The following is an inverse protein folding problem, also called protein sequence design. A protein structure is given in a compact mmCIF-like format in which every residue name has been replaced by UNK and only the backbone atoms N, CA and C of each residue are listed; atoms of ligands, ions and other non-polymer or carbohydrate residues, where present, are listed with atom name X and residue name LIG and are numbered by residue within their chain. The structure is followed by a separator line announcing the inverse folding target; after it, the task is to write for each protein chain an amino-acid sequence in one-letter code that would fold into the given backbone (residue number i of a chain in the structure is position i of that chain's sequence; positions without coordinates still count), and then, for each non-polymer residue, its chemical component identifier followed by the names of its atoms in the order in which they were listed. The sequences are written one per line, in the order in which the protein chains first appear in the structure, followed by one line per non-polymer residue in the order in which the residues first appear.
data_IF_940881983280
#
_entry.id   IF_940881983280
#
_cell.length_a   1.000
_cell.length_b   1.000
_cell.length_c   1.000
_cell.angle_alpha   90.00
_cell.angle_beta   90.00
_cell.angle_gamma   90.00
#
_symmetry.space_group_name_H-M   'P 1'
#
loop_
_entity.id
_entity.type
_entity.pdbx_description
1 polymer ?
#
# COMPACT_ATOMS: atom_id res chain seq x y z
N UNK A 1 11.66 -2.55 3.87
CA UNK A 1 10.84 -2.29 2.41
C UNK A 1 11.24 -3.38 1.89
N UNK A 2 10.63 -4.08 0.93
CA UNK A 2 10.76 -4.92 0.10
C UNK A 2 10.37 -4.50 -1.23
N UNK A 3 11.12 -4.13 -2.81
CA UNK A 3 10.69 -3.84 -3.91
C UNK A 3 11.14 -5.08 -4.44
N UNK A 4 10.16 -5.44 -5.87
CA UNK A 4 9.91 -6.69 -6.31
C UNK A 4 10.10 -6.34 -7.92
N UNK A 5 10.85 -6.91 -8.47
CA UNK A 5 11.18 -7.36 -9.89
C UNK A 5 10.96 -8.39 -10.25
N UNK A 6 10.20 -9.11 -10.99
CA UNK A 6 9.84 -10.47 -11.17
C UNK A 6 10.71 -11.40 -11.35
N UNK A 7 11.05 -12.08 -9.90
CA UNK A 7 12.00 -12.44 -8.92
C UNK A 7 11.18 -13.32 -8.18
N UNK A 8 10.74 -14.77 -7.33
CA UNK A 8 10.15 -15.40 -6.91
C UNK A 8 10.95 -15.27 -5.24
N UNK A 9 10.48 -14.77 -4.65
CA UNK A 9 10.85 -14.52 -3.32
C UNK A 9 10.46 -16.32 -2.47
N UNK A 10 11.22 -17.18 -2.00
CA UNK A 10 10.93 -18.48 -1.25
C UNK A 10 12.01 -18.67 -0.63
N UNK A 11 11.08 -19.42 0.34
CA UNK A 11 12.10 -20.34 1.09
C UNK A 11 11.80 -21.72 0.95
N UNK A 12 11.64 -22.95 -0.14
CA UNK A 12 11.38 -23.44 -0.29
C UNK A 12 11.16 -23.89 -2.21
N UNK A 13 11.59 -24.07 -3.03
CA UNK A 13 11.17 -24.00 -4.82
C UNK A 13 9.62 -25.06 -4.78
N UNK A 14 9.48 -24.63 -5.91
CA UNK A 14 8.21 -25.49 -6.16
C UNK A 14 7.75 -27.22 -6.59
N UNK A 15 9.80 -27.49 -7.07
CA UNK A 15 9.68 -28.67 -7.36
C UNK A 15 9.95 -29.56 -6.23
N UNK A 16 10.77 -28.88 -4.89
CA UNK A 16 10.99 -30.05 -3.61
C UNK A 16 9.64 -29.80 -2.96
N UNK A 17 8.81 -29.37 -3.00
CA UNK A 17 6.87 -29.53 -2.89
C UNK A 17 6.96 -30.24 -3.10
N UNK A 18 6.76 -30.30 -4.50
CA UNK A 18 6.65 -31.84 -5.35
C UNK A 18 6.50 -32.99 -5.00
N UNK A 19 7.76 -33.44 -4.67
CA UNK A 19 8.47 -34.62 -4.21
C UNK A 19 8.26 -34.94 -3.20
N UNK A 20 7.70 -33.94 -2.11
CA UNK A 20 7.38 -33.42 -0.62
C UNK A 20 5.53 -34.21 -0.54
N UNK A 21 4.99 -33.96 -1.75
CA UNK A 21 3.55 -34.11 -1.64
C UNK A 21 2.93 -35.11 -2.40
N UNK A 22 4.10 -36.48 -2.95
CA UNK A 22 4.32 -36.80 -3.89
C UNK A 22 2.98 -36.51 -5.08
N UNK A 23 2.78 -35.98 -5.56
CA UNK A 23 2.66 -35.00 -7.07
C UNK A 23 2.77 -34.11 -7.25
N UNK A 24 2.77 -33.23 -8.56
CA UNK A 24 2.99 -32.32 -9.11
C UNK A 24 1.66 -31.10 -8.89
N UNK A 25 1.98 -30.09 -7.49
CA UNK A 25 0.87 -29.34 -7.35
C UNK A 25 1.09 -27.97 -7.83
N UNK A 26 2.17 -27.33 -8.21
CA UNK A 26 2.41 -26.18 -8.37
C UNK A 26 3.26 -26.67 -10.15
N UNK A 27 3.16 -25.70 -10.96
CA UNK A 27 3.64 -25.09 -12.24
C UNK A 27 5.18 -24.32 -12.09
N UNK A 28 5.23 -23.24 -11.02
CA UNK A 28 6.38 -22.42 -11.14
C UNK A 28 6.18 -21.72 -9.54
N UNK A 29 7.44 -21.26 -9.51
CA UNK A 29 8.08 -20.90 -8.21
C UNK A 29 6.96 -19.64 -7.69
N UNK A 30 6.57 -18.84 -9.33
CA UNK A 30 5.96 -18.07 -8.98
C UNK A 30 4.88 -17.86 -8.41
N UNK A 31 4.48 -18.94 -8.60
CA UNK A 31 3.07 -19.41 -7.94
C UNK A 31 2.94 -19.40 -5.89
N UNK A 32 3.65 -19.63 -5.89
CA UNK A 32 4.38 -19.10 -4.25
C UNK A 32 4.72 -18.17 -3.99
N UNK A 33 5.69 -17.62 -4.28
CA UNK A 33 6.32 -16.20 -4.41
C UNK A 33 6.63 -15.25 -5.25
N UNK A 34 6.20 -15.12 -6.36
CA UNK A 34 5.89 -14.15 -7.15
C UNK A 34 5.05 -13.32 -6.73
N UNK A 35 5.12 -12.05 -7.97
CA UNK A 35 4.42 -10.72 -7.53
C UNK A 35 2.65 -11.22 -6.71
N UNK A 36 2.07 -11.74 -7.72
CA UNK A 36 1.12 -12.21 -7.20
C UNK A 36 0.31 -12.59 -6.19
N UNK A 37 1.55 -13.48 -5.57
CA UNK A 37 1.88 -13.43 -4.16
C UNK A 37 1.77 -12.54 -3.06
N UNK A 38 3.04 -11.97 -2.69
CA UNK A 38 4.10 -11.08 -2.35
C UNK A 38 3.59 -9.82 -2.42
N UNK A 39 3.11 -9.52 -3.32
CA UNK A 39 2.38 -8.15 -2.93
C UNK A 39 1.14 -7.56 -2.90
N UNK A 40 0.62 -9.02 -3.00
CA UNK A 40 -1.06 -9.54 -2.57
C UNK A 40 -0.95 -9.74 -1.13
N UNK A 41 -0.26 -9.98 -0.47
CA UNK A 41 -0.05 -9.83 0.84
C UNK A 41 1.09 -9.09 1.49
N UNK A 42 1.53 -8.49 1.20
CA UNK A 42 1.97 -7.21 1.83
C UNK A 42 3.37 -7.49 2.00
N UNK A 43 4.36 -8.53 1.75
CA UNK A 43 5.60 -8.77 1.73
C UNK A 43 6.73 -8.23 1.17
N UNK A 44 6.13 -7.77 -0.11
CA UNK A 44 6.30 -6.47 -0.81
C UNK A 44 5.64 -5.29 -0.75
N UNK A 45 6.18 -3.64 -0.94
CA UNK A 45 6.08 -2.74 -0.42
C UNK A 45 5.50 -2.48 -2.25
N UNK A 46 6.95 -2.26 -3.13
CA UNK A 46 6.09 -2.14 -4.76
C UNK A 46 6.66 -2.85 -5.47
N UNK A 47 6.21 -2.91 -6.84
CA UNK A 47 6.62 -3.41 -7.59
C UNK A 47 6.96 -2.34 -9.23
N UNK A 48 7.95 -3.37 -9.91
CA UNK A 48 8.53 -2.74 -11.09
C UNK A 48 8.62 -3.16 -12.17
N UNK A 49 8.77 -2.90 -13.59
CA UNK A 49 9.18 -3.26 -14.70
C UNK A 49 10.55 -3.90 -14.60
N UNK A 50 11.36 -3.14 -14.80
CA UNK A 50 13.05 -3.12 -15.18
C UNK A 50 13.55 -2.95 -13.44
N UNK A 51 15.28 -3.56 -13.61
CA UNK A 51 15.95 -2.78 -12.68
C UNK A 51 15.52 -1.63 -12.18
N UNK A 52 16.13 -0.51 -13.72
CA UNK A 52 16.25 1.21 -13.66
C UNK A 52 15.21 1.57 -12.69
N UNK A 53 13.81 1.23 -12.97
CA UNK A 53 12.53 1.48 -12.10
C UNK A 53 12.82 1.17 -10.74
N UNK A 54 13.50 0.14 -10.94
CA UNK A 54 13.97 -0.42 -9.41
C UNK A 54 14.73 0.41 -8.36
N UNK A 55 15.69 0.69 -9.17
CA UNK A 55 16.99 1.86 -8.91
C UNK A 55 16.58 2.56 -8.18
N UNK A 56 15.53 3.11 -9.49
CA UNK A 56 14.80 4.60 -9.05
C UNK A 56 14.02 5.03 -7.82
N UNK A 57 13.22 4.03 -7.81
CA UNK A 57 12.18 3.37 -6.49
C UNK A 57 12.29 3.54 -5.52
N UNK A 58 14.10 3.39 -5.02
CA UNK A 58 14.72 2.58 -4.12
C UNK A 58 15.03 4.42 -3.85
N UNK A 59 15.41 5.18 -4.85
CA UNK A 59 16.05 6.55 -4.72
C UNK A 59 15.07 7.48 -4.24
N UNK A 60 13.99 7.46 -4.45
CA UNK A 60 12.38 8.09 -4.48
C UNK A 60 12.72 7.85 -2.52
N UNK A 61 12.39 6.30 -2.28
CA UNK A 61 11.91 6.37 -1.09
C UNK A 61 12.83 7.08 -0.05
N UNK A 62 14.32 7.07 -0.59
CA UNK A 62 15.68 7.52 0.48
C UNK A 62 15.28 8.76 0.37
N UNK A 63 14.63 9.08 -0.70
CA UNK A 63 14.31 10.89 -0.40
C UNK A 63 13.72 11.60 0.49
N UNK A 64 12.94 10.50 0.88
CA UNK A 64 11.72 11.05 2.31
C UNK A 64 12.94 10.53 3.30
N UNK A 65 13.44 9.43 3.61
CA UNK A 65 13.92 9.29 4.91
C UNK A 65 15.53 10.42 5.38
N UNK A 66 16.02 10.28 6.83
CA UNK A 66 17.18 10.64 7.29
C UNK A 66 18.30 10.51 6.49
N UNK A 67 19.59 10.68 6.19
CA UNK A 67 21.00 10.15 6.00
C UNK A 67 20.92 9.29 7.27
N UNK A 68 20.82 9.41 7.89
CA UNK A 68 21.14 7.99 9.41
C UNK A 68 20.35 7.98 10.34
N UNK A 69 20.50 7.77 11.63
CA UNK A 69 19.59 7.64 12.82
C UNK A 69 19.89 8.99 13.69
N UNK A 70 20.43 9.51 13.59
CA UNK A 70 21.13 11.23 14.19
C UNK A 70 20.56 12.46 13.06
N UNK A 71 20.00 12.00 11.98
CA UNK A 71 19.85 13.18 11.57
C UNK A 71 18.60 13.59 11.22
N UNK A 72 17.99 14.58 11.14
CA UNK A 72 16.61 14.98 11.11
C UNK A 72 16.16 14.85 9.71
N UNK A 73 14.61 14.58 9.30
CA UNK A 73 14.20 14.43 8.17
C UNK A 73 14.65 15.44 6.79
N UNK A 74 14.63 14.51 6.20
CA UNK A 74 15.55 15.99 5.03
C UNK A 74 13.98 16.89 4.30
N UNK A 75 13.77 18.08 4.90
CA UNK A 75 12.77 19.27 4.67
C UNK A 75 13.51 19.69 2.98
N UNK A 76 12.48 19.59 2.33
CA UNK A 76 13.09 19.55 0.66
C UNK A 76 12.36 21.31 0.84
N UNK A 77 12.82 22.13 -0.31
CA UNK A 77 12.07 23.54 -0.49
C UNK A 77 10.46 23.05 -1.53
N UNK A 78 9.72 23.27 -0.88
CA UNK A 78 8.07 22.85 -1.39
C UNK A 78 8.13 23.48 -2.90
N UNK A 79 7.69 23.18 -4.13
CA UNK A 79 7.24 23.85 -4.69
C UNK A 79 5.74 24.38 -4.76
N UNK A 80 4.80 23.49 -4.48
CA UNK A 80 4.04 23.93 -3.83
C UNK A 80 3.54 24.32 -2.73
N UNK A 81 2.88 25.70 -2.33
CA UNK A 81 2.58 26.58 -2.03
C UNK A 81 2.23 26.30 -0.81
N UNK A 82 2.30 26.73 0.48
CA UNK A 82 1.52 26.12 2.14
C UNK A 82 0.30 26.71 2.47
N UNK A 83 0.39 28.29 1.77
CA UNK A 83 -1.20 28.39 1.89
C UNK A 83 -1.94 28.84 0.71
N UNK A 84 -2.38 27.49 0.06
CA UNK A 84 -2.77 27.50 -0.81
C UNK A 84 -3.92 26.72 -0.33
N UNK A 85 -5.45 26.84 -0.54
CA UNK A 85 -6.46 26.12 -0.42
C UNK A 85 -6.26 24.55 -1.10
N UNK A 86 -6.90 23.56 -0.30
CA UNK A 86 -7.11 22.05 -0.34
C UNK A 86 -8.78 21.87 -1.31
N UNK A 87 -8.60 21.68 -2.96
CA UNK A 87 -9.60 22.12 -3.58
C UNK A 87 -10.21 20.83 -3.66
N UNK A 88 -10.44 19.52 -3.74
CA UNK A 88 -10.89 18.42 -3.14
C UNK A 88 -11.19 18.44 -1.81
N UNK A 89 -12.37 17.91 -1.61
CA UNK A 89 -13.06 18.56 0.19
C UNK A 89 -13.90 17.07 -0.22
N UNK A 90 -13.23 16.10 0.92
CA UNK A 90 -13.83 14.52 1.26
C UNK A 90 -15.57 14.99 1.37
N UNK A 91 -16.76 13.88 1.01
CA UNK A 91 -17.68 13.92 1.17
C UNK A 91 -18.30 12.88 1.58
N UNK A 92 -19.80 12.82 2.15
CA UNK A 92 -20.19 11.93 3.02
C UNK A 92 -20.27 10.72 2.11
N UNK A 93 -20.63 10.84 0.74
CA UNK A 93 -20.86 9.74 -0.29
C UNK A 93 -19.31 8.82 -0.38
N UNK A 94 -18.94 7.68 -0.13
CA UNK A 94 -17.66 7.08 -0.16
C UNK A 94 -16.62 7.31 -1.53
N UNK A 95 -15.40 7.54 -1.13
CA UNK A 95 -14.83 8.38 -2.38
C UNK A 95 -13.28 7.52 -2.28
N UNK A 96 -12.41 7.80 -3.36
CA UNK A 96 -11.00 6.87 -3.12
C UNK A 96 -10.12 8.09 -2.08
N UNK A 97 -9.62 7.50 -1.09
CA UNK A 97 -9.54 8.56 -0.20
C UNK A 97 -7.54 8.97 -0.88
N UNK A 98 -7.17 8.44 -1.73
CA UNK A 98 -5.90 9.03 -2.88
C UNK A 98 -6.13 10.33 -3.26
N UNK A 99 -7.59 10.31 -3.35
CA UNK A 99 -7.85 12.19 -3.97
C UNK A 99 -7.54 13.20 -2.63
N UNK A 100 -7.89 12.81 -1.82
CA UNK A 100 -7.86 13.83 -0.57
C UNK A 100 -6.28 13.38 -0.50
N UNK A 101 -5.17 13.06 -0.43
CA UNK A 101 -4.00 12.68 -0.29
C UNK A 101 -3.29 13.72 -1.40
N UNK A 102 -3.26 12.78 -2.40
CA UNK A 102 -2.63 13.71 -3.63
C UNK A 102 -3.58 14.91 -4.72
N UNK A 103 -4.89 14.61 -4.18
CA UNK A 103 -5.53 15.62 -5.74
C UNK A 103 -5.85 14.44 -6.80
N UNK A 104 -6.96 15.30 -7.77
CA UNK A 104 -7.25 13.95 -8.85
C UNK A 104 -7.40 15.23 -9.72
N UNK A 105 -7.82 14.69 -10.83
CA UNK A 105 -8.15 15.19 -12.50
C UNK A 105 -9.91 15.96 -11.83
N UNK A 106 -9.82 17.18 -12.48
CA UNK A 106 -11.30 18.03 -12.32
C UNK A 106 -12.09 17.26 -13.31
N UNK A 107 -13.58 16.19 -12.44
CA UNK A 107 -14.38 15.89 -13.55
C UNK A 107 -15.45 16.72 -14.86
N UNK A 108 -15.35 18.10 -14.23
CA UNK A 108 -15.98 19.10 -14.82
C UNK A 108 -15.10 19.83 -15.92
N UNK A 109 -13.84 19.73 -15.92
CA UNK A 109 -12.79 20.87 -16.51
C UNK A 109 -11.78 20.01 -16.86
N UNK A 110 -11.56 19.40 -18.10
CA UNK A 110 -11.02 18.58 -18.43
C UNK A 110 -9.35 19.70 -18.64
N UNK A 111 -7.90 19.11 -17.98
CA UNK A 111 -6.61 19.44 -17.60
C UNK A 111 -6.64 20.32 -16.63
N UNK A 112 -7.83 20.63 -15.86
CA UNK A 112 -7.81 20.85 -14.34
C UNK A 112 -7.40 19.83 -13.30
N UNK A 113 -6.78 20.16 -12.48
CA UNK A 113 -6.01 19.44 -11.80
C UNK A 113 -6.76 20.25 -10.00
N UNK A 114 -7.82 19.12 -9.46
CA UNK A 114 -8.31 19.56 -8.19
C UNK A 114 -7.14 19.09 -6.75
N UNK A 115 -6.19 19.94 -6.36
CA UNK A 115 -5.38 20.30 -5.17
C UNK A 115 -5.95 18.76 -4.03
N UNK A 116 -4.93 18.27 -3.51
CA UNK A 116 -4.94 17.04 -1.99
C UNK A 116 -4.73 17.95 -1.24
N UNK A 117 -4.69 16.92 0.06
CA UNK A 117 -3.83 17.85 1.23
C UNK A 117 -2.01 17.79 1.49
N UNK A 118 -1.49 17.02 0.89
CA UNK A 118 -0.04 17.06 0.44
C UNK A 118 0.54 17.54 -1.00
N UNK A 119 1.75 17.88 -0.85
CA UNK A 119 2.65 18.36 -1.72
C UNK A 119 2.06 17.62 -3.56
N UNK A 120 2.15 18.38 -4.19
CA UNK A 120 1.65 17.74 -5.72
C UNK A 120 2.97 16.83 -5.98
N UNK A 121 1.92 15.64 -6.74
CA UNK A 121 3.20 14.42 -6.91
C UNK A 121 4.12 14.11 -6.13
N UNK A 122 3.68 14.44 -4.52
CA UNK A 122 4.85 14.13 -3.57
C UNK A 122 4.14 12.22 -2.80
N UNK A 123 2.76 12.46 -2.70
CA UNK A 123 2.05 10.99 -2.30
C UNK A 123 2.54 9.44 -2.80
N UNK A 124 3.47 8.67 -2.47
CA UNK A 124 4.14 7.83 -2.58
C UNK A 124 3.71 6.62 -1.97
N UNK A 125 2.48 5.76 -2.52
CA UNK A 125 1.74 4.54 -1.50
C UNK A 125 2.44 3.29 -1.77
N UNK A 126 2.48 2.29 -0.79
CA UNK A 126 3.05 0.93 -0.89
C UNK A 126 2.35 0.38 -0.07
N UNK A 127 2.48 -0.89 -0.41
CA UNK A 127 2.13 -2.19 -0.52
C UNK A 127 0.09 -1.60 -0.74
N UNK A 128 -0.26 -1.39 -1.71
CA UNK A 128 -1.19 -1.13 -2.42
C UNK A 128 -2.29 -1.72 -2.69
N UNK A 129 -1.85 -3.62 -3.37
CA UNK A 129 -3.28 -4.50 -3.36
C UNK A 129 -3.56 -5.29 -2.09
N UNK A 130 -2.73 -5.24 -1.16
CA UNK A 130 -3.04 -5.87 0.27
C UNK A 130 -3.24 -5.40 1.50
N UNK A 131 -4.88 -5.30 1.85
CA UNK A 131 -5.37 -5.17 2.85
C UNK A 131 -6.23 -3.47 2.75
N UNK A 132 -7.10 -3.70 1.50
CA UNK A 132 -7.01 -2.03 0.54
C UNK A 132 -7.91 -1.51 1.55
N UNK A 133 -8.68 -1.66 2.55
CA UNK A 133 -9.53 -1.02 3.43
C UNK A 133 -8.51 0.19 4.48
N UNK A 134 -7.13 0.29 4.20
CA UNK A 134 -6.24 0.93 4.65
C UNK A 134 -5.42 0.86 3.46
N UNK A 135 -5.04 2.59 3.52
CA UNK A 135 -3.98 3.21 2.23
C UNK A 135 -2.95 3.68 3.05
N UNK A 136 -1.81 3.39 2.85
CA UNK A 136 -0.37 3.71 3.55
C UNK A 136 0.27 4.31 2.66
N UNK A 137 1.48 4.90 2.66
CA UNK A 137 2.31 5.86 1.97
C UNK A 137 3.57 6.54 2.49
N UNK A 138 4.03 7.30 2.00
CA UNK A 138 4.91 8.74 2.29
C UNK A 138 4.42 9.80 1.22
N UNK A 139 4.40 11.05 1.59
CA UNK A 139 4.58 11.95 1.43
C UNK A 139 5.17 13.36 1.63
N UNK A 140 4.77 14.50 1.06
CA UNK A 140 5.61 15.59 1.70
C UNK A 140 4.45 16.34 1.69
N UNK A 141 4.32 17.73 2.87
CA UNK A 141 3.72 18.56 3.60
C UNK A 141 4.24 19.69 3.59
N UNK A 142 4.31 20.85 2.55
CA UNK A 142 5.31 21.87 2.60
C UNK A 142 6.59 21.52 2.73
N UNK A 143 7.25 20.58 1.91
CA UNK A 143 8.59 19.67 1.63
C UNK A 143 9.08 18.85 2.83
N UNK A 144 7.98 18.70 3.80
CA UNK A 144 8.56 17.78 5.00
C UNK A 144 8.22 16.55 5.04
N UNK A 145 8.38 15.51 4.82
CA UNK A 145 8.21 13.59 4.82
C UNK A 145 7.61 13.23 5.79
N UNK A 146 6.53 12.95 5.81
CA UNK A 146 5.85 11.88 6.53
C UNK A 146 5.51 10.97 6.12
N UNK A 147 5.40 10.24 7.09
CA UNK A 147 4.46 8.46 7.16
C UNK A 147 3.06 8.97 6.72
N UNK A 148 2.30 8.65 5.65
CA UNK A 148 0.53 8.47 6.03
C UNK A 148 -0.26 7.54 5.81
N UNK A 149 -1.14 7.27 6.92
CA UNK A 149 -2.31 6.03 7.12
C UNK A 149 -3.27 6.86 6.42
N UNK A 150 -4.13 6.38 6.12
CA UNK A 150 -5.53 7.05 5.24
C UNK A 150 -6.29 5.58 5.14
N UNK A 151 -7.77 5.92 5.30
CA UNK A 151 -8.82 4.85 5.43
C UNK A 151 -10.05 4.82 4.27
N UNK A 152 -9.96 3.83 3.80
CA UNK A 152 -10.72 3.47 2.35
C UNK A 152 -12.22 3.92 2.89
N UNK A 153 -13.21 4.36 2.05
CA UNK A 153 -14.54 4.58 2.39
C UNK A 153 -15.59 3.77 1.59
N UNK A 154 -15.32 2.97 0.44
CA UNK A 154 -15.39 2.60 -0.80
C UNK A 154 -15.72 1.08 0.32
N UNK A 155 -16.07 0.00 -0.84
CA UNK A 155 -16.39 -1.09 -0.38
C UNK A 155 -15.29 -1.77 -0.97
N UNK A 156 -14.49 -2.84 -0.59
CA UNK A 156 -13.13 -3.12 -1.07
C UNK A 156 -13.76 -4.66 -1.66
N UNK A 157 -13.32 -4.90 -2.78
CA UNK A 157 -13.37 -6.33 -3.04
C UNK A 157 -11.93 -6.82 -3.02
N UNK A 158 -11.80 -7.89 -1.92
CA UNK A 158 -10.51 -9.03 -2.02
C UNK A 158 -10.73 -10.11 -2.76
N UNK A 159 -9.81 -10.16 -3.85
CA UNK A 159 -9.70 -11.95 -4.53
C UNK A 159 -8.95 -13.03 -3.40
N UNK A 160 -9.05 -13.75 -3.12
CA UNK A 160 -8.61 -14.80 -2.83
C UNK A 160 -8.27 -16.31 -3.67
N UNK A 161 -6.93 -16.20 -4.03
CA UNK A 161 -6.76 -17.02 -5.66
C UNK A 161 -7.27 -18.33 -4.49
N UNK A 162 -7.63 -19.67 -5.84
CA UNK A 162 -7.50 -20.83 -5.14
C UNK A 162 -6.46 -21.40 -4.85
N UNK A 163 -6.31 -22.77 -3.67
CA UNK A 163 -5.60 -23.24 -2.97
C UNK A 163 -4.89 -24.20 -4.52
N UNK A 164 -4.33 -24.58 -5.29
CA UNK A 164 -3.66 -25.09 -5.97
C UNK A 164 -3.06 -26.47 -5.28
N UNK A 165 -2.75 -26.90 -4.25
CA UNK A 165 -2.93 -28.03 -3.27
C UNK A 165 -4.38 -28.90 -2.73
N UNK A 166 -5.17 -28.01 -2.96
CA UNK A 166 -6.57 -28.47 -2.42
C UNK A 166 -7.55 -28.28 -3.19
N UNK A 167 -8.19 -29.30 -4.37
CA UNK A 167 -9.16 -29.24 -5.50
C UNK A 167 -10.24 -29.10 -5.10
N UNK A 168 -11.01 -28.84 -3.86
CA UNK A 168 -12.06 -28.51 -3.55
C UNK A 168 -12.12 -26.72 -3.15
N UNK A 169 -10.61 -26.34 -3.40
CA UNK A 169 -10.40 -24.58 -3.30
C UNK A 169 -10.69 -23.72 -4.49
N UNK A 170 -11.46 -22.97 -4.96
CA UNK A 170 -11.82 -21.95 -5.60
C UNK A 170 -11.67 -20.50 -4.96
N UNK A 171 -11.29 -19.70 -6.28
CA UNK A 171 -10.96 -18.51 -6.36
C UNK A 171 -12.28 -17.91 -5.54
N UNK A 172 -12.36 -17.01 -4.56
CA UNK A 172 -13.27 -16.42 -4.10
C UNK A 172 -13.04 -14.65 -3.83
N UNK A 173 -14.10 -13.94 -3.75
CA UNK A 173 -14.28 -12.55 -3.79
C UNK A 173 -14.84 -12.02 -2.67
N UNK A 174 -14.29 -11.72 -1.71
CA UNK A 174 -14.96 -11.40 -0.35
C UNK A 174 -14.75 -9.56 -0.17
N UNK A 175 -15.98 -9.02 -0.07
CA UNK A 175 -16.42 -7.90 0.10
C UNK A 175 -15.94 -7.53 1.76
N UNK A 176 -14.98 -6.47 1.59
CA UNK A 176 -14.98 -5.89 2.82
C UNK A 176 -15.31 -4.51 3.15
N UNK A 177 -15.76 -4.23 3.77
CA UNK A 177 -16.73 -2.99 4.34
C UNK A 177 -15.30 -1.75 4.64
N UNK A 178 -15.42 -0.74 3.90
CA UNK A 178 -14.86 0.77 4.17
C UNK A 178 -14.72 1.17 5.46
N UNK A 179 -14.10 2.34 5.92
CA UNK A 179 -14.13 2.44 7.46
C UNK A 179 -14.36 1.16 8.62
N UNK A 180 -13.49 0.12 8.25
CA UNK A 180 -13.39 -0.65 9.22
C UNK A 180 -12.19 -1.62 9.35
N UNK A 181 -11.23 -1.64 10.05
CA UNK A 181 -10.11 -2.74 10.48
C UNK A 181 -10.79 -3.75 10.84
N UNK A 182 -10.15 -4.80 9.46
CA UNK A 182 -10.12 -6.29 9.33
C UNK A 182 -8.65 -6.38 9.59
N UNK A 183 -8.47 -7.89 9.94
CA UNK A 183 -7.26 -8.67 10.76
C UNK A 183 -6.03 -8.52 9.50
N UNK A 184 -6.30 -8.40 8.33
CA UNK A 184 -5.03 -7.45 7.29
C UNK A 184 -4.85 -6.57 6.93
N UNK A 185 -5.47 -5.90 7.54
CA UNK A 185 -5.45 -3.86 7.54
C UNK A 185 -4.82 -3.16 8.67
N UNK A 186 -5.37 -3.98 9.86
CA UNK A 186 -4.48 -4.23 11.49
C UNK A 186 -3.41 -4.17 11.08
N UNK A 187 -2.95 -5.63 10.65
CA UNK A 187 -1.60 -5.80 10.43
C UNK A 187 -0.75 -4.81 9.75
N UNK A 188 -1.46 -4.42 8.72
CA UNK A 188 -1.37 -3.10 7.30
C UNK A 188 -0.70 -2.06 8.28
N UNK A 189 -1.90 -1.53 9.04
CA UNK A 189 -1.15 -0.73 9.52
C UNK A 189 -0.45 -0.26 10.75
N UNK A 190 0.06 -1.29 11.36
CA UNK A 190 0.90 -1.74 12.74
C UNK A 190 2.31 -1.81 12.18
N UNK A 191 2.23 -2.80 10.77
CA UNK A 191 3.87 -2.43 10.17
C UNK A 191 4.02 -1.26 9.18
N UNK A 192 3.38 -0.61 8.76
CA UNK A 192 3.64 0.70 8.42
C UNK A 192 4.11 1.84 9.28
N UNK A 193 3.31 1.40 10.65
CA UNK A 193 3.68 2.42 11.69
C UNK A 193 5.02 2.17 12.14
N UNK A 194 5.34 0.89 12.32
CA UNK A 194 6.64 0.40 12.72
C UNK A 194 7.37 0.71 11.62
N UNK A 195 7.12 0.46 10.29
CA UNK A 195 8.53 0.97 9.37
C UNK A 195 8.71 2.68 9.46
N UNK A 196 7.41 3.12 9.33
CA UNK A 196 7.84 4.53 9.55
C UNK A 196 8.75 5.18 10.78
N UNK A 197 8.46 4.83 11.97
CA UNK A 197 8.90 5.01 13.45
C UNK A 197 10.43 4.49 13.00
N UNK A 198 10.60 3.58 12.37
CA UNK A 198 12.30 2.97 12.33
C UNK A 198 12.88 4.06 10.82
N UNK A 199 12.66 4.66 10.26
CA UNK A 199 12.81 5.51 9.49
C UNK A 199 13.07 6.95 9.83
N UNK A 200 12.55 7.48 10.58
CA UNK A 200 12.33 8.62 11.41
C UNK A 200 11.28 9.19 11.31
N UNK A 201 10.41 9.27 10.39
CA UNK A 201 9.36 9.70 10.22
C UNK A 201 8.36 10.39 11.09
N UNK A 202 7.59 11.34 11.23
CA UNK A 202 6.56 11.97 11.44
C UNK A 202 5.53 11.04 10.83
N UNK A 203 4.23 10.76 11.71
CA UNK A 203 3.19 9.87 10.69
C UNK A 203 1.83 10.78 11.22
N UNK A 204 1.54 10.87 10.00
CA UNK A 204 -0.41 11.46 9.91
C UNK A 204 -1.12 10.71 9.20
N UNK A 205 -1.93 10.24 10.50
CA UNK A 205 -3.35 9.08 9.96
C UNK A 205 -4.66 10.12 10.14
N UNK A 206 -5.08 10.46 8.69
CA UNK A 206 -6.12 10.64 8.54
C UNK A 206 -7.45 9.59 8.75
N UNK A 207 -7.80 9.80 10.23
CA UNK A 207 -8.86 8.63 11.05
C UNK A 207 -10.22 8.89 10.15
N UNK A 208 -10.51 7.60 9.84
CA UNK A 208 -12.04 7.52 9.70
C UNK A 208 -12.40 6.19 9.96
N UNK A 209 -11.90 5.76 11.29
CA UNK A 209 -13.21 4.50 11.36
C UNK A 209 -14.01 4.32 12.25
N UNK A 210 -14.63 3.10 11.34
CA UNK A 210 -16.04 2.95 12.78
C UNK A 210 -16.05 2.07 13.80
N UNK A 211 -14.79 1.24 13.98
CA UNK A 211 -14.14 0.15 14.43
C UNK A 211 -13.38 -0.69 13.63
N UNK A 212 -13.20 -2.06 14.71
CA UNK A 212 -12.78 -3.38 14.49
C UNK A 212 -13.86 -4.46 13.60
N UNK A 213 -13.25 -5.15 13.12
CA UNK A 213 -14.28 -6.23 12.30
C UNK A 213 -14.41 -7.23 13.61
N UNK A 214 -15.63 -7.45 14.00
CA UNK A 214 -16.28 -8.38 15.19
C UNK A 214 -16.79 -9.35 14.75
N UNK A 215 -16.76 -9.59 13.47
CA UNK A 215 -17.73 -11.08 12.71
C UNK A 215 -16.63 -12.31 13.17
N UNK A 216 -17.52 -13.32 13.30
CA UNK A 216 -16.67 -14.81 13.53
C UNK A 216 -15.37 -15.46 13.22
N UNK A 217 -15.49 -15.10 11.50
CA UNK A 217 -14.33 -15.41 11.17
C UNK A 217 -13.22 -14.22 11.09
N UNK A 218 -13.67 -13.06 11.91
CA UNK A 218 -12.33 -11.70 12.14
C UNK A 218 -11.82 -11.68 13.69
N UNK A 219 -12.47 -12.73 14.11
CA UNK A 219 -12.07 -12.99 15.73
C UNK A 219 -10.82 -14.10 15.92
#
# INVERSE_FOLDING_TARGET
MVLHLNISTLQISWSSLGLVLGREVYTSNNQLGGIQIMHNNGVTHDTVCDDFEGVYTILQWLSYMPKNIHSPVPILKAKDPIDRTIEFVPTKAPYDPRWMLAGRPNPNQKGQWLSGFFDHGSFMEIMQPWAQTVVVGRARLGGIPVGVVAVETRTVELSIPADPANLDSEAKIIQQAGQVWFPDSAFKTAQAIKDFNREGLPLMVFANWRGFSGGMKDM
#
